data_IF_603628983555
#
_entry.id   IF_603628983555
#
_cell.length_a   1.000
_cell.length_b   1.000
_cell.length_c   1.000
_cell.angle_alpha   90.00
_cell.angle_beta   90.00
_cell.angle_gamma   90.00
#
_symmetry.space_group_name_H-M   'P 1'
#
loop_
_entity.id
_entity.type
_entity.pdbx_description
1 polymer ?
#
# COMPACT_ATOMS: atom_id res chain seq x y z
N UNK A 1 -22.80 -59.15 -10.60
CA UNK A 1 -23.46 -58.10 -10.72
C UNK A 1 -23.35 -57.16 -9.77
N UNK A 2 -22.93 -57.62 -8.53
CA UNK A 2 -22.51 -56.60 -7.10
C UNK A 2 -21.11 -55.60 -7.51
N UNK A 3 -20.44 -56.23 -7.89
CA UNK A 3 -18.84 -55.77 -8.10
C UNK A 3 -19.28 -54.61 -9.50
N UNK A 4 -20.36 -54.68 -10.48
CA UNK A 4 -20.34 -53.67 -10.96
C UNK A 4 -20.85 -52.11 -11.08
N UNK A 5 -21.43 -52.09 -9.81
CA UNK A 5 -22.16 -51.01 -8.54
C UNK A 5 -20.96 -50.65 -7.60
N UNK A 6 -20.66 -51.39 -7.07
CA UNK A 6 -19.59 -50.75 -6.44
C UNK A 6 -18.34 -49.50 -6.84
N UNK A 7 -17.67 -49.90 -8.31
CA UNK A 7 -16.28 -49.33 -8.67
C UNK A 7 -17.26 -47.91 -8.90
N UNK A 8 -18.54 -47.92 -9.96
CA UNK A 8 -19.00 -46.61 -9.55
C UNK A 8 -19.48 -45.40 -8.33
N UNK A 9 -19.89 -46.33 -7.78
CA UNK A 9 -20.50 -45.64 -5.97
C UNK A 9 -19.03 -45.45 -5.38
N UNK A 10 -17.81 -46.29 -5.63
CA UNK A 10 -16.55 -45.53 -5.18
C UNK A 10 -16.05 -44.69 -5.77
N UNK A 11 -16.27 -44.77 -6.69
CA UNK A 11 -15.70 -42.99 -7.81
C UNK A 11 -16.55 -41.47 -7.48
N UNK A 12 -17.91 -42.17 -7.09
CA UNK A 12 -18.83 -40.98 -6.31
C UNK A 12 -18.28 -40.53 -5.11
N UNK A 13 -18.34 -41.75 -4.20
CA UNK A 13 -17.58 -41.55 -3.03
C UNK A 13 -16.35 -40.71 -3.03
N UNK A 14 -15.23 -41.29 -3.56
CA UNK A 14 -14.18 -40.50 -3.61
C UNK A 14 -13.97 -38.85 -4.51
N UNK A 15 -14.97 -38.84 -5.28
CA UNK A 15 -15.43 -37.46 -6.16
C UNK A 15 -16.26 -36.43 -5.10
N UNK A 16 -16.78 -36.86 -4.23
CA UNK A 16 -17.95 -36.19 -3.12
C UNK A 16 -16.81 -35.90 -1.97
N UNK A 17 -15.80 -36.70 -1.68
CA UNK A 17 -15.10 -36.12 -0.57
C UNK A 17 -13.64 -35.03 -1.06
N UNK A 18 -14.05 -34.69 -2.44
CA UNK A 18 -12.65 -33.70 -2.59
C UNK A 18 -12.98 -32.09 -2.99
N UNK A 19 -14.14 -31.91 -2.31
CA UNK A 19 -14.33 -30.86 -2.71
C UNK A 19 -15.04 -30.11 -1.31
N UNK A 20 -14.32 -30.17 -0.38
CA UNK A 20 -14.79 -29.66 1.29
C UNK A 20 -13.82 -28.26 1.47
N UNK A 21 -13.39 -27.74 0.89
CA UNK A 21 -12.70 -26.22 1.31
C UNK A 21 -12.74 -25.34 -0.01
N UNK A 22 -13.98 -25.15 -0.68
CA UNK A 22 -14.42 -24.20 -1.33
C UNK A 22 -14.85 -22.76 -0.83
N UNK A 23 -14.07 -22.48 0.21
CA UNK A 23 -13.95 -20.84 0.92
C UNK A 23 -13.11 -20.11 -0.02
N UNK A 24 -13.00 -20.03 -0.99
CA UNK A 24 -12.48 -18.79 -2.62
C UNK A 24 -13.30 -17.52 -2.26
N UNK A 25 -12.36 -17.20 -1.56
CA UNK A 25 -13.04 -15.22 -1.47
C UNK A 25 -13.46 -14.77 -3.25
N UNK A 26 -13.83 -14.27 -3.03
CA UNK A 26 -14.41 -13.55 -4.58
C UNK A 26 -13.39 -12.55 -5.17
N UNK A 27 -12.30 -12.60 -4.63
CA UNK A 27 -11.69 -11.25 -4.67
C UNK A 27 -10.26 -11.45 -4.51
N UNK A 28 -9.38 -10.78 -5.33
CA UNK A 28 -8.15 -10.62 -4.81
C UNK A 28 -7.54 -10.12 -3.54
N UNK A 29 -8.68 -9.39 -3.02
CA UNK A 29 -8.32 -8.75 -2.04
C UNK A 29 -8.21 -9.28 -0.81
N UNK A 30 -7.27 -9.42 -0.29
CA UNK A 30 -7.25 -10.27 1.78
C UNK A 30 -8.10 -10.04 2.32
N UNK A 31 -9.07 -10.80 2.92
CA UNK A 31 -10.26 -10.44 3.33
C UNK A 31 -9.87 -10.16 5.09
N UNK A 32 -10.47 -9.18 5.81
CA UNK A 32 -10.40 -8.69 7.27
C UNK A 32 -9.92 -10.10 7.90
N UNK A 33 -10.44 -10.80 7.86
CA UNK A 33 -10.16 -11.97 8.82
C UNK A 33 -9.43 -12.68 8.30
N UNK A 34 -8.75 -13.00 7.38
CA UNK A 34 -7.57 -13.39 6.56
C UNK A 34 -6.18 -12.37 7.19
N UNK A 35 -6.21 -11.41 7.08
CA UNK A 35 -5.11 -10.30 7.71
C UNK A 35 -4.69 -10.29 9.13
N UNK A 36 -6.31 -10.89 9.83
CA UNK A 36 -5.36 -10.94 11.51
C UNK A 36 -5.32 -11.93 11.93
N UNK A 37 -6.38 -12.63 10.87
CA UNK A 37 -6.09 -14.38 11.43
C UNK A 37 -5.12 -15.10 11.68
N UNK A 38 -4.04 -14.64 10.48
CA UNK A 38 -2.98 -15.52 9.96
C UNK A 38 -1.46 -14.83 10.31
N UNK A 39 -0.43 -15.47 10.27
CA UNK A 39 1.15 -14.72 10.75
C UNK A 39 1.42 -14.20 9.01
N UNK A 40 0.77 -14.79 7.99
CA UNK A 40 1.08 -14.13 6.72
C UNK A 40 0.15 -12.98 6.53
N UNK A 41 -0.79 -12.75 6.75
CA UNK A 41 -1.50 -11.78 6.52
C UNK A 41 -1.25 -10.25 7.73
N UNK A 42 -0.83 -11.24 8.66
CA UNK A 42 -0.24 -9.75 9.22
C UNK A 42 0.78 -9.36 9.11
N UNK A 43 2.12 -10.45 8.38
CA UNK A 43 3.09 -9.55 8.07
C UNK A 43 2.86 -8.83 6.82
N UNK A 44 2.22 -8.97 6.04
CA UNK A 44 1.87 -8.79 4.58
C UNK A 44 1.43 -7.25 5.35
N UNK A 45 0.66 -7.16 6.27
CA UNK A 45 -0.11 -6.21 6.55
C UNK A 45 1.24 -4.64 7.03
N UNK A 46 1.92 -5.22 7.66
CA UNK A 46 3.19 -4.55 8.68
C UNK A 46 4.12 -4.25 7.62
N UNK A 47 4.59 -5.08 6.34
CA UNK A 47 4.97 -4.93 5.05
C UNK A 47 4.43 -3.59 4.31
N UNK A 48 3.26 -3.60 4.46
CA UNK A 48 2.34 -2.19 3.65
C UNK A 48 2.46 -1.53 4.69
N UNK A 49 2.51 -1.32 5.55
CA UNK A 49 2.60 -0.24 6.28
C UNK A 49 4.32 0.62 6.42
N UNK A 50 5.58 -0.29 6.22
CA UNK A 50 6.73 -0.06 6.04
C UNK A 50 7.06 0.20 4.05
N UNK A 51 6.14 -0.38 3.68
CA UNK A 51 6.36 0.72 2.07
C UNK A 51 5.74 1.60 1.73
N UNK A 52 4.59 1.95 2.42
CA UNK A 52 4.11 3.35 2.15
C UNK A 52 5.01 4.59 2.77
N UNK A 53 6.00 4.44 3.46
CA UNK A 53 7.52 5.44 3.39
C UNK A 53 8.05 5.19 1.76
N UNK A 54 7.53 4.87 1.23
CA UNK A 54 8.45 4.74 -0.18
C UNK A 54 8.11 4.80 -1.55
N UNK A 55 6.67 4.15 -0.84
CA UNK A 55 5.93 4.03 -2.40
C UNK A 55 5.15 5.30 -2.85
N UNK A 56 5.00 5.47 -4.54
CA UNK A 56 4.06 6.70 -4.95
C UNK A 56 2.78 6.28 -5.29
N UNK A 57 1.75 7.29 -4.35
CA UNK A 57 0.62 6.75 -3.62
C UNK A 57 -0.32 8.30 -4.63
N UNK A 58 -1.50 7.36 -4.96
CA UNK A 58 -1.84 8.41 -5.90
C UNK A 58 -2.81 9.35 -4.59
N UNK A 59 -2.39 10.66 -5.33
CA UNK A 59 -3.23 11.95 -4.27
C UNK A 59 -3.58 12.75 -5.83
N UNK A 60 -4.90 13.02 -5.44
CA UNK A 60 -6.01 13.51 -5.93
C UNK A 60 -6.07 13.83 -7.32
N UNK A 61 -6.22 12.15 -8.15
CA UNK A 61 -6.54 11.36 -8.99
C UNK A 61 -5.26 11.28 -9.74
N UNK A 62 -3.71 11.37 -9.28
CA UNK A 62 -2.54 11.46 -10.48
C UNK A 62 -1.44 10.71 -9.14
N UNK A 63 -0.42 10.14 -9.62
CA UNK A 63 0.20 9.56 -9.40
C UNK A 63 1.64 10.79 -9.52
N UNK A 64 2.21 11.08 -8.79
CA UNK A 64 3.54 11.87 -9.07
C UNK A 64 4.44 11.54 -8.06
N UNK A 65 5.75 11.29 -9.23
CA UNK A 65 6.91 10.73 -8.67
C UNK A 65 7.55 11.51 -7.66
N UNK A 66 7.43 12.71 -7.74
CA UNK A 66 8.05 13.39 -6.38
C UNK A 66 7.65 13.30 -5.16
N UNK A 67 6.06 12.78 -5.00
CA UNK A 67 5.36 12.41 -4.06
C UNK A 67 5.74 11.20 -2.63
N UNK A 68 6.69 11.43 -1.88
CA UNK A 68 6.78 10.33 -1.33
C UNK A 68 6.66 10.87 -0.02
N UNK A 69 6.15 9.73 1.23
CA UNK A 69 6.48 10.21 2.82
C UNK A 69 7.61 10.41 2.97
N UNK A 70 8.60 9.87 2.58
CA UNK A 70 10.09 9.87 3.09
C UNK A 70 10.68 11.67 2.46
N UNK A 71 10.78 11.57 1.64
CA UNK A 71 10.78 12.83 0.74
C UNK A 71 10.16 14.01 1.18
N UNK A 72 9.40 14.31 1.21
CA UNK A 72 8.29 15.00 1.84
C UNK A 72 8.78 15.70 3.61
N UNK A 73 8.86 14.36 4.22
CA UNK A 73 9.75 14.70 5.92
C UNK A 73 11.08 15.37 5.70
N UNK A 74 11.46 14.72 4.62
CA UNK A 74 13.05 15.45 4.88
C UNK A 74 13.06 16.88 4.26
N UNK A 75 12.37 17.37 3.12
CA UNK A 75 12.11 18.64 2.80
C UNK A 75 11.55 19.31 4.07
N UNK A 76 10.76 18.97 4.36
CA UNK A 76 9.56 20.17 5.65
C UNK A 76 10.88 20.10 6.41
N UNK A 77 11.86 19.37 7.03
CA UNK A 77 12.23 19.23 8.50
C UNK A 77 13.56 19.79 8.21
N UNK A 78 13.82 19.62 6.90
CA UNK A 78 15.34 20.07 6.60
C UNK A 78 15.81 21.31 5.47
N UNK A 79 14.61 21.58 4.52
CA UNK A 79 15.36 23.12 3.89
C UNK A 79 14.91 24.25 4.13
N UNK A 80 13.85 24.13 5.50
CA UNK A 80 14.12 25.76 6.12
C UNK A 80 15.08 25.51 7.57
N UNK A 81 16.37 24.70 7.78
CA UNK A 81 16.89 24.35 8.63
C UNK A 81 18.54 25.10 8.16
N UNK A 82 19.36 24.70 9.20
CA UNK A 82 20.33 25.45 9.09
C UNK A 82 21.88 24.38 8.38
N UNK A 83 21.17 22.96 7.95
CA UNK A 83 21.66 21.86 7.52
C UNK A 83 21.87 21.95 5.92
N UNK A 84 21.41 22.92 5.28
CA UNK A 84 21.17 22.75 3.38
C UNK A 84 20.80 24.15 3.15
N UNK A 85 21.18 24.01 1.96
CA UNK A 85 21.24 25.42 1.34
C UNK A 85 20.93 25.10 -0.18
N UNK A 86 19.88 26.29 -0.66
CA UNK A 86 19.88 25.60 -2.03
C UNK A 86 20.83 27.26 -2.63
N UNK A 87 21.31 27.10 -3.69
CA UNK A 87 22.26 27.14 -4.75
C UNK A 87 21.64 27.82 -5.38
N UNK A 88 20.60 28.28 -6.00
CA UNK A 88 19.66 28.74 -6.95
C UNK A 88 18.38 29.20 -6.32
N UNK A 89 18.17 30.34 -7.12
CA UNK A 89 16.66 31.45 -7.21
C UNK A 89 15.78 30.85 -7.68
N UNK A 90 14.71 30.39 -7.83
CA UNK A 90 14.09 29.50 -8.84
C UNK A 90 12.08 29.86 -8.59
N UNK A 91 11.33 30.01 -9.42
CA UNK A 91 10.18 29.86 -8.80
C UNK A 91 9.18 28.16 -8.66
N UNK A 92 10.19 27.12 -8.54
CA UNK A 92 9.22 26.08 -8.44
C UNK A 92 9.27 26.19 -6.93
N UNK A 93 8.17 25.44 -6.09
CA UNK A 93 7.30 25.16 -5.22
C UNK A 93 8.56 24.72 -4.18
N UNK A 94 9.18 23.90 -4.73
CA UNK A 94 10.68 23.08 -4.16
C UNK A 94 11.55 24.35 -3.38
N UNK A 95 11.70 26.00 -3.90
CA UNK A 95 12.44 27.07 -3.68
C UNK A 95 11.76 27.29 -2.18
N UNK A 96 10.34 27.73 -2.01
CA UNK A 96 9.67 28.26 -1.26
C UNK A 96 9.64 27.58 -0.07
N UNK A 97 10.42 25.97 0.15
CA UNK A 97 10.43 25.57 1.06
C UNK A 97 11.41 25.93 1.85
N UNK A 98 12.40 26.37 1.01
CA UNK A 98 14.09 27.13 2.01
C UNK A 98 13.56 28.42 2.25
N UNK A 99 12.74 29.42 1.34
CA UNK A 99 12.30 30.50 1.65
C UNK A 99 11.50 30.91 2.93
N UNK A 100 10.94 30.00 3.69
CA UNK A 100 9.95 29.66 4.45
C UNK A 100 8.40 29.98 3.76
N UNK A 101 8.42 30.69 2.61
CA UNK A 101 7.43 31.05 1.95
C UNK A 101 6.21 30.03 1.08
N UNK A 102 6.00 29.00 2.05
CA UNK A 102 5.04 27.87 1.91
C UNK A 102 3.61 28.43 1.44
N UNK A 103 3.17 28.34 0.24
CA UNK A 103 1.82 28.35 -0.13
C UNK A 103 0.85 27.42 0.72
N UNK A 104 -0.36 28.05 1.09
CA UNK A 104 -1.31 26.59 1.99
C UNK A 104 -2.08 26.14 0.35
N UNK A 105 -1.50 25.84 -0.55
CA UNK A 105 -2.01 25.16 -1.54
C UNK A 105 -0.61 24.62 -2.02
N UNK A 106 0.27 24.13 -1.56
CA UNK A 106 1.62 23.74 -1.88
C UNK A 106 1.85 21.81 -1.91
N UNK A 107 1.82 21.24 -3.17
CA UNK A 107 1.54 19.88 -2.96
C UNK A 107 2.15 19.46 -2.24
N UNK A 108 3.35 19.63 -1.65
CA UNK A 108 4.15 18.86 -1.55
C UNK A 108 4.04 18.53 0.15
N UNK A 109 3.52 19.68 1.27
CA UNK A 109 2.60 19.95 2.32
C UNK A 109 1.21 18.81 2.38
N UNK A 110 0.55 19.25 1.34
CA UNK A 110 -0.67 18.66 1.39
C UNK A 110 -0.91 16.79 1.36
N UNK A 111 0.62 16.57 0.25
CA UNK A 111 0.43 15.42 0.26
C UNK A 111 1.24 14.68 1.14
N UNK A 112 2.30 15.40 2.16
CA UNK A 112 2.38 14.80 3.74
C UNK A 112 1.87 14.49 4.54
N UNK A 113 0.81 15.33 4.81
CA UNK A 113 -0.60 15.39 5.57
C UNK A 113 -1.51 14.22 5.35
N UNK A 114 -2.12 14.01 3.63
CA UNK A 114 -2.60 12.98 3.44
C UNK A 114 -1.49 11.51 3.54
N UNK A 115 -0.46 11.47 3.27
CA UNK A 115 0.22 9.75 3.49
C UNK A 115 0.03 10.38 4.94
N UNK A 116 0.10 10.44 5.74
CA UNK A 116 0.14 10.17 7.33
C UNK A 116 -0.68 9.95 7.88
N UNK A 117 -2.43 10.04 7.59
CA UNK A 117 -3.61 10.18 8.17
C UNK A 117 -4.12 9.05 7.06
#
# INVERSE_FOLDING_TARGET
MKKKILIPLAVLLLGAGSCKKLEVSPSDAITTETLVGTTEGLTNALNGAYALFKDHIEFNGTVDQNNMYLRQFYHLSDFASDDIVCGQVTTDPLYYSFSLDHSPAQGNTRYFWYISY
#
